data_IF_881970409943
#
_entry.id   IF_881970409943
#
_cell.length_a   1.000
_cell.length_b   1.000
_cell.length_c   1.000
_cell.angle_alpha   90.00
_cell.angle_beta   90.00
_cell.angle_gamma   90.00
#
_symmetry.space_group_name_H-M   'P 1'
#
loop_
_entity.id
_entity.type
_entity.pdbx_description
1 polymer ?
#
# COMPACT_ATOMS: atom_id res chain seq x y z
N UNK A 1 -28.01 24.03 -22.09
CA UNK A 1 -27.05 23.74 -21.38
C UNK A 1 -27.69 22.85 -20.66
N UNK A 2 -27.89 21.72 -20.11
CA UNK A 2 -28.35 21.09 -18.75
C UNK A 2 -27.66 21.12 -17.70
N UNK A 3 -27.78 21.56 -16.87
CA UNK A 3 -27.15 21.68 -15.10
C UNK A 3 -27.15 19.99 -14.80
N UNK A 4 -26.56 18.98 -15.09
CA UNK A 4 -26.35 17.74 -14.27
C UNK A 4 -26.20 18.07 -12.95
N UNK A 5 -27.39 17.59 -12.39
CA UNK A 5 -27.70 17.37 -10.89
C UNK A 5 -27.18 16.53 -10.31
N UNK A 6 -25.85 16.51 -9.29
CA UNK A 6 -25.55 15.49 -8.75
C UNK A 6 -26.38 15.23 -7.65
N UNK A 7 -26.49 13.81 -7.46
CA UNK A 7 -27.24 13.05 -7.11
C UNK A 7 -26.87 12.68 -5.06
N UNK A 8 -27.12 13.10 -4.34
CA UNK A 8 -26.89 12.91 -2.77
C UNK A 8 -26.53 11.73 -2.41
N UNK A 9 -25.34 11.03 -2.66
CA UNK A 9 -24.82 9.84 -2.32
C UNK A 9 -24.59 9.89 -0.77
N UNK A 10 -25.74 8.69 -0.32
CA UNK A 10 -26.34 8.37 1.19
C UNK A 10 -25.06 8.03 1.89
N UNK A 11 -23.85 7.91 1.39
CA UNK A 11 -22.45 7.16 1.83
C UNK A 11 -21.31 8.32 2.46
N UNK A 12 -21.19 8.49 3.95
CA UNK A 12 -20.43 9.11 3.95
C UNK A 12 -19.07 9.21 3.18
N UNK A 13 -18.84 10.54 2.53
CA UNK A 13 -17.55 11.11 2.31
C UNK A 13 -16.09 9.90 3.05
N UNK A 14 -15.13 9.44 1.73
CA UNK A 14 -14.88 8.64 2.05
C UNK A 14 -13.15 9.46 2.16
N UNK A 15 -13.67 10.11 1.83
CA UNK A 15 -11.89 11.17 0.84
C UNK A 15 -11.28 11.54 2.56
N UNK A 16 -12.25 11.86 3.26
CA UNK A 16 -11.51 12.55 4.95
C UNK A 16 -10.49 11.76 5.58
N UNK A 17 -11.41 10.16 5.65
CA UNK A 17 -10.97 9.02 6.20
C UNK A 17 -9.56 8.68 5.59
N UNK A 18 -9.66 8.60 4.15
CA UNK A 18 -8.49 8.11 3.84
C UNK A 18 -7.31 9.40 3.63
N UNK A 19 -7.49 10.88 3.50
CA UNK A 19 -6.77 11.75 4.02
C UNK A 19 -5.36 11.34 5.26
N UNK A 20 -6.78 11.40 6.15
CA UNK A 20 -6.40 11.17 7.45
C UNK A 20 -5.55 10.08 8.02
N UNK A 21 -5.70 8.94 7.08
CA UNK A 21 -4.70 7.76 7.23
C UNK A 21 -3.73 7.93 6.37
N UNK A 22 -3.53 8.71 5.71
CA UNK A 22 -2.22 8.62 4.48
C UNK A 22 -1.91 10.07 5.00
N UNK A 23 -1.97 10.93 5.86
CA UNK A 23 -1.19 12.05 6.89
C UNK A 23 -0.34 11.01 8.10
N UNK A 24 -1.72 10.15 8.50
CA UNK A 24 -0.48 9.51 9.61
C UNK A 24 0.33 8.78 9.41
N UNK A 25 0.50 7.90 8.69
CA UNK A 25 1.42 7.73 7.46
C UNK A 25 2.30 8.45 7.38
N UNK A 26 2.40 9.20 6.40
CA UNK A 26 3.49 10.20 6.48
C UNK A 26 4.09 10.65 7.39
N UNK A 27 3.38 10.92 8.44
CA UNK A 27 4.12 11.83 9.27
C UNK A 27 4.76 10.51 10.29
N UNK A 28 4.45 9.65 10.73
CA UNK A 28 5.18 8.53 11.26
C UNK A 28 6.65 8.28 10.32
N UNK A 29 5.99 8.52 8.57
CA UNK A 29 7.82 7.92 8.08
C UNK A 29 8.36 8.97 7.65
N UNK A 30 8.15 10.35 8.01
CA UNK A 30 8.74 11.49 7.57
C UNK A 30 9.06 11.98 9.17
N UNK A 31 7.96 12.57 9.67
CA UNK A 31 8.77 13.43 11.24
C UNK A 31 9.14 12.59 12.63
N UNK A 32 8.49 11.68 12.91
CA UNK A 32 8.96 10.43 13.85
C UNK A 32 10.15 9.65 13.54
N UNK A 33 10.05 9.06 12.72
CA UNK A 33 11.03 8.19 11.73
C UNK A 33 11.52 8.92 10.82
N UNK A 34 12.72 9.51 10.46
CA UNK A 34 13.14 9.47 9.09
C UNK A 34 14.09 8.70 8.94
N UNK A 35 13.16 7.47 8.20
CA UNK A 35 14.01 6.13 8.23
C UNK A 35 15.67 5.90 7.60
N UNK A 36 16.57 5.09 8.35
CA UNK A 36 18.09 5.65 6.98
C UNK A 36 17.50 5.25 6.12
N UNK A 37 16.95 4.67 5.56
CA UNK A 37 16.31 4.15 4.01
C UNK A 37 15.24 5.27 3.12
N UNK A 38 14.90 6.43 3.82
CA UNK A 38 14.47 7.66 3.49
C UNK A 38 15.39 8.29 2.99
N UNK A 39 16.67 8.47 4.32
CA UNK A 39 17.55 8.80 4.36
C UNK A 39 18.55 8.93 2.85
N UNK A 40 18.54 7.19 2.49
CA UNK A 40 19.68 6.82 1.46
C UNK A 40 18.92 6.44 0.14
N UNK A 41 17.93 6.44 0.02
CA UNK A 41 17.51 5.95 -1.31
C UNK A 41 16.32 7.08 -1.86
N UNK A 42 16.75 7.87 -2.69
CA UNK A 42 16.11 8.96 -4.01
C UNK A 42 14.69 8.14 -4.47
N UNK A 43 14.80 6.97 -4.62
CA UNK A 43 13.27 6.39 -4.99
C UNK A 43 12.41 6.23 -3.77
N UNK A 44 12.18 6.10 -2.34
CA UNK A 44 11.21 6.12 -1.53
C UNK A 44 11.20 7.63 -1.77
N UNK A 45 11.88 8.80 -1.52
CA UNK A 45 11.71 9.85 -1.58
C UNK A 45 10.65 10.57 -2.39
N UNK A 46 11.05 9.73 -3.75
CA UNK A 46 10.07 9.89 -4.85
C UNK A 46 8.61 9.45 -4.47
N UNK A 47 9.20 8.65 -4.24
CA UNK A 47 7.49 7.98 -3.48
C UNK A 47 6.64 8.62 -2.43
N UNK A 48 7.12 9.03 -1.58
CA UNK A 48 7.12 9.83 -0.51
C UNK A 48 6.38 11.12 -0.95
N UNK A 49 6.85 11.86 -1.90
CA UNK A 49 6.62 13.14 -2.62
C UNK A 49 5.54 12.82 -3.17
N UNK A 50 5.03 12.12 -3.85
CA UNK A 50 4.19 11.49 -4.96
C UNK A 50 2.82 11.10 -3.99
N UNK A 51 2.52 10.36 -2.60
CA UNK A 51 2.25 10.32 -1.93
C UNK A 51 1.61 11.84 -1.39
N UNK A 52 2.74 12.76 -0.95
CA UNK A 52 2.00 14.43 -0.43
C UNK A 52 1.34 15.46 -1.61
N UNK A 53 1.45 14.84 -3.17
CA UNK A 53 0.78 15.13 -3.85
C UNK A 53 -0.15 15.04 -3.84
N UNK A 54 -0.92 13.13 -3.91
CA UNK A 54 -1.74 13.19 -3.36
C UNK A 54 -2.80 13.26 -2.13
N UNK A 55 -2.23 13.58 -1.51
CA UNK A 55 -2.59 14.15 -0.25
C UNK A 55 -3.26 15.77 -0.44
N UNK A 56 -2.70 16.74 -0.90
CA UNK A 56 -2.94 18.13 -1.54
C UNK A 56 -3.97 18.04 -2.43
N UNK A 57 -4.09 16.89 -3.11
CA UNK A 57 -5.06 17.43 -4.17
C UNK A 57 -6.54 16.40 -3.24
N UNK A 58 -6.05 15.40 -2.69
CA UNK A 58 -7.75 15.14 -1.97
C UNK A 58 -7.98 16.48 -0.65
N UNK A 59 -7.00 17.07 -0.10
CA UNK A 59 -7.56 18.29 0.79
C UNK A 59 -8.00 19.15 -0.48
N UNK A 60 -7.56 19.70 -1.50
CA UNK A 60 -8.32 20.54 -2.49
C UNK A 60 -9.90 20.51 -2.65
N UNK A 61 -9.92 18.70 -3.01
CA UNK A 61 -11.40 17.77 -3.27
C UNK A 61 -12.40 18.43 -1.65
N UNK A 62 -11.78 18.63 -0.65
CA UNK A 62 -11.92 18.30 0.35
C UNK A 62 -12.77 20.26 0.83
N UNK A 63 -11.78 20.73 0.74
CA UNK A 63 -11.98 21.85 0.78
C UNK A 63 -13.13 22.65 -0.22
N UNK A 64 -13.13 22.38 -1.21
CA UNK A 64 -14.36 22.52 -2.10
C UNK A 64 -15.29 21.93 -1.96
N UNK A 65 -15.45 20.22 -1.43
CA UNK A 65 -16.71 20.09 -0.95
C UNK A 65 -17.26 20.50 0.46
N UNK A 66 -16.19 20.96 1.29
CA UNK A 66 -16.57 21.54 2.57
C UNK A 66 -17.05 22.79 2.55
N UNK A 67 -16.43 24.02 1.36
CA UNK A 67 -17.15 25.08 0.55
C UNK A 67 -18.61 25.01 0.53
N UNK A 68 -18.82 23.95 -0.59
CA UNK A 68 -20.34 24.30 -0.95
C UNK A 68 -21.64 23.28 0.19
N UNK A 69 -21.24 22.84 1.52
CA UNK A 69 -21.60 22.78 2.23
C UNK A 69 -22.28 23.41 3.12
N UNK A 70 -23.59 23.64 3.62
CA UNK A 70 -24.45 24.65 4.17
C UNK A 70 -24.42 25.35 5.37
N UNK A 71 -23.73 23.99 6.49
CA UNK A 71 -23.87 24.07 7.78
C UNK A 71 -22.57 24.91 8.48
N UNK A 72 -23.59 26.34 8.68
CA UNK A 72 -22.06 27.36 9.26
C UNK A 72 -21.36 26.88 10.44
N UNK A 73 -21.60 26.08 11.81
CA UNK A 73 -21.33 26.07 12.77
C UNK A 73 -19.83 25.09 12.46
N UNK A 74 -20.55 23.76 11.83
CA UNK A 74 -19.78 22.42 11.16
C UNK A 74 -18.39 23.09 10.33
N UNK A 75 -18.52 23.88 9.60
CA UNK A 75 -17.58 24.88 9.10
C UNK A 75 -16.67 25.45 9.25
N UNK A 76 -16.65 25.91 10.57
CA UNK A 76 -15.48 26.63 11.07
C UNK A 76 -14.55 25.46 11.45
N UNK A 77 -14.99 24.66 12.28
CA UNK A 77 -14.27 23.80 12.92
C UNK A 77 -13.97 22.67 12.24
N UNK A 78 -14.28 22.38 10.47
CA UNK A 78 -13.97 21.50 9.53
C UNK A 78 -12.93 22.40 8.88
N UNK A 79 -13.25 23.47 8.84
CA UNK A 79 -11.47 24.54 8.37
C UNK A 79 -10.46 24.54 9.32
N UNK A 80 -10.91 24.65 10.64
CA UNK A 80 -9.44 24.94 11.41
C UNK A 80 -8.70 23.00 11.16
N UNK A 81 -9.34 22.01 10.83
CA UNK A 81 -9.11 21.24 10.72
C UNK A 81 -8.24 20.97 9.41
N UNK A 82 -8.93 21.41 8.48
CA UNK A 82 -8.20 21.38 7.01
C UNK A 82 -7.19 22.69 7.02
N UNK A 83 -6.89 23.26 8.21
CA UNK A 83 -5.85 23.99 8.19
C UNK A 83 -4.76 23.76 8.39
N UNK A 84 -5.00 22.93 9.36
CA UNK A 84 -4.17 22.15 10.33
C UNK A 84 -3.52 20.97 9.51
N UNK A 85 -4.21 20.55 8.44
CA UNK A 85 -3.68 19.26 7.63
C UNK A 85 -2.99 20.39 6.30
N UNK A 86 -3.05 21.13 6.41
CA UNK A 86 -2.03 22.23 5.14
C UNK A 86 -1.13 22.28 6.11
N UNK A 87 -0.22 22.99 7.57
CA UNK A 87 0.31 23.23 7.91
C UNK A 87 1.05 21.76 8.33
N UNK A 88 0.83 20.79 8.71
CA UNK A 88 1.26 19.60 8.08
C UNK A 88 1.90 19.03 6.93
N UNK A 89 0.81 18.83 6.19
CA UNK A 89 1.55 18.67 4.65
C UNK A 89 2.72 19.73 4.50
N UNK A 90 2.38 20.89 4.54
CA UNK A 90 3.81 22.14 4.41
C UNK A 90 4.93 21.81 5.14
N UNK A 91 4.98 21.03 6.56
CA UNK A 91 5.74 20.62 7.30
C UNK A 91 6.93 19.43 6.55
N UNK A 92 6.10 18.46 6.49
CA UNK A 92 6.24 17.13 5.68
C UNK A 92 6.96 17.50 4.23
N UNK A 93 7.10 18.42 3.59
CA UNK A 93 7.74 19.13 2.60
C UNK A 93 8.29 19.84 2.56
N UNK A 94 8.56 20.68 4.05
CA UNK A 94 9.82 21.24 4.00
C UNK A 94 11.18 20.34 4.71
N UNK A 95 10.37 19.01 5.59
CA UNK A 95 11.38 18.28 5.81
C UNK A 95 11.93 17.20 4.57
N UNK A 96 11.08 17.07 3.91
CA UNK A 96 11.31 16.20 2.43
C UNK A 96 12.45 16.62 1.56
N UNK A 97 12.33 17.98 1.42
CA UNK A 97 13.28 19.04 0.80
C UNK A 97 14.91 19.31 1.54
N UNK A 98 14.53 19.04 3.13
CA UNK A 98 16.08 19.26 3.63
C UNK A 98 16.72 18.08 3.44
N UNK A 99 15.88 16.74 3.45
CA UNK A 99 16.21 15.31 3.52
C UNK A 99 17.06 15.13 2.18
N UNK A 100 16.28 15.92 0.48
CA UNK A 100 16.93 16.09 -0.72
C UNK A 100 18.03 16.74 -0.63
N UNK A 101 18.13 18.31 -0.22
CA UNK A 101 19.33 18.34 0.18
C UNK A 101 20.98 17.89 0.85
N UNK A 102 20.27 17.53 1.61
CA UNK A 102 21.29 16.26 2.56
C UNK A 102 22.04 15.27 1.41
N UNK A 103 21.26 14.65 0.77
CA UNK A 103 21.75 13.91 -0.51
C UNK A 103 22.65 13.96 -1.62
N UNK A 104 22.19 15.32 -2.10
CA UNK A 104 23.00 16.34 -2.88
C UNK A 104 24.61 16.53 -2.29
N UNK A 105 24.62 16.88 -0.61
CA UNK A 105 25.90 17.13 -0.21
C UNK A 105 26.59 16.24 0.36
N UNK A 106 26.16 15.11 0.12
CA UNK A 106 26.85 13.83 0.69
C UNK A 106 27.40 13.57 -0.56
N UNK A 107 27.32 13.78 -1.63
CA UNK A 107 27.55 13.44 -3.13
C UNK A 107 29.19 14.72 -3.30
N UNK A 108 28.88 15.58 -2.94
CA UNK A 108 30.00 16.74 -3.31
C UNK A 108 31.34 16.43 -2.59
N UNK A 109 31.77 15.48 -1.46
CA UNK A 109 32.56 15.49 -1.06
C UNK A 109 33.90 14.16 -1.73
N UNK A 110 33.60 14.59 -3.28
CA UNK A 110 34.93 13.79 -4.05
C UNK A 110 34.87 15.05 -5.55
N UNK A 111 35.25 16.25 -4.91
CA UNK A 111 36.46 17.24 -5.84
C UNK A 111 37.67 16.97 -5.56
N UNK A 112 38.34 16.15 -6.31
CA UNK A 112 39.76 16.07 -6.65
C UNK A 112 40.04 15.26 -7.80
N UNK A 113 39.67 15.41 -9.17
CA UNK A 113 41.24 15.00 -10.38
C UNK A 113 40.36 15.54 -11.10
N UNK A 114 41.35 16.48 -11.63
CA UNK A 114 41.04 17.13 -13.15
C UNK A 114 42.23 16.04 -13.92
N UNK A 115 41.75 15.48 -14.80
CA UNK A 115 42.45 15.38 -16.25
C UNK A 115 41.60 14.76 -17.35
N UNK A 116 41.23 15.52 -17.98
CA UNK A 116 41.92 15.52 -19.67
C UNK A 116 40.62 14.35 -20.13
N UNK A 117 40.20 14.37 -21.36
CA UNK A 117 39.55 13.16 -22.50
C UNK A 117 37.93 13.37 -22.90
N UNK A 118 37.68 13.94 -23.68
CA UNK A 118 36.02 13.73 -24.25
C UNK A 118 35.52 12.25 -23.85
N UNK A 119 35.19 11.78 -23.22
CA UNK A 119 33.71 10.61 -23.10
C UNK A 119 32.85 11.06 -23.49
N UNK A 120 32.12 10.85 -24.51
CA UNK A 120 30.51 10.70 -24.60
C UNK A 120 29.80 10.12 -23.58
N UNK A 121 29.02 10.44 -22.24
CA UNK A 121 28.13 9.61 -21.77
C UNK A 121 27.02 8.74 -22.83
N UNK A 122 27.85 7.48 -22.96
CA UNK A 122 26.84 6.60 -23.54
C UNK A 122 25.62 6.08 -22.72
N UNK A 123 24.41 6.82 -22.30
CA UNK A 123 23.02 6.87 -21.48
C UNK A 123 23.24 5.06 -21.92
N UNK A 124 22.60 4.45 -21.19
CA UNK A 124 21.95 3.35 -20.99
C UNK A 124 22.81 1.76 -21.43
N UNK A 125 22.98 0.95 -20.62
CA UNK A 125 23.44 -0.65 -20.32
C UNK A 125 22.59 -1.20 -21.38
N UNK A 126 22.62 -1.37 -22.75
CA UNK A 126 21.89 -2.69 -23.18
C UNK A 126 21.52 -3.88 -22.19
N UNK A 127 21.15 -4.22 -21.63
CA UNK A 127 20.61 -5.78 -21.11
C UNK A 127 19.65 -6.11 -22.45
N UNK A 128 19.75 -7.34 -23.28
CA UNK A 128 19.04 -7.94 -24.25
C UNK A 128 18.12 -8.85 -23.04
N UNK A 129 16.88 -7.95 -22.43
CA UNK A 129 15.73 -8.47 -21.79
C UNK A 129 14.88 -9.50 -22.84
N UNK A 130 15.75 -10.47 -23.23
CA UNK A 130 14.70 -12.18 -23.16
C UNK A 130 14.65 -12.69 -22.18
N UNK A 131 13.87 -11.91 -21.61
CA UNK A 131 13.05 -12.52 -20.55
C UNK A 131 11.56 -11.89 -20.36
N UNK A 132 10.75 -12.60 -21.63
CA UNK A 132 9.36 -11.79 -21.19
C UNK A 132 8.64 -12.53 -20.23
N UNK A 133 8.44 -11.96 -18.96
CA UNK A 133 7.01 -12.71 -18.41
C UNK A 133 6.02 -13.17 -18.62
N UNK A 134 5.89 -14.64 -19.37
CA UNK A 134 4.87 -14.90 -19.88
C UNK A 134 4.28 -15.72 -18.82
N UNK A 135 3.23 -14.95 -17.93
CA UNK A 135 2.45 -15.53 -17.43
C UNK A 135 1.51 -16.58 -18.10
N UNK A 136 2.10 -17.66 -18.27
CA UNK A 136 0.80 -18.75 -19.07
C UNK A 136 0.65 -19.55 -17.59
N UNK A 137 -0.28 -19.15 -17.35
CA UNK A 137 -1.63 -20.21 -16.43
C UNK A 137 -1.53 -21.60 -16.45
N UNK A 138 -0.12 -22.22 -15.95
CA UNK A 138 -0.25 -23.74 -16.27
C UNK A 138 0.22 -24.23 -14.69
N UNK A 139 -0.94 -24.67 -13.96
CA UNK A 139 -0.52 -25.73 -12.96
C UNK A 139 0.71 -26.07 -11.68
N UNK A 140 0.21 -25.21 -10.79
CA UNK A 140 0.56 -25.86 -9.38
C UNK A 140 2.02 -25.97 -8.79
N UNK A 141 2.58 -25.10 -8.70
CA UNK A 141 3.39 -25.30 -8.50
C UNK A 141 4.09 -23.95 -7.37
N UNK A 142 3.42 -22.49 -7.17
CA UNK A 142 3.14 -21.83 -6.67
C UNK A 142 3.35 -21.74 -5.01
N UNK A 143 2.67 -22.99 -4.41
CA UNK A 143 2.39 -23.68 -2.88
C UNK A 143 3.56 -23.76 -2.04
N UNK A 144 4.87 -24.07 -2.34
CA UNK A 144 6.10 -24.09 -1.56
C UNK A 144 6.93 -23.23 -1.33
N UNK A 145 6.92 -22.50 -1.82
CA UNK A 145 7.82 -21.18 -1.80
C UNK A 145 6.80 -20.54 -0.75
N UNK A 146 5.56 -19.84 -0.92
CA UNK A 146 4.62 -19.43 -0.01
C UNK A 146 4.14 -19.89 1.74
N UNK A 147 4.46 -21.60 1.22
CA UNK A 147 4.29 -22.02 2.55
C UNK A 147 5.49 -21.98 3.73
N UNK A 148 7.04 -22.09 3.08
CA UNK A 148 7.75 -22.15 3.62
C UNK A 148 8.08 -20.74 4.33
N UNK A 149 7.45 -19.51 3.32
CA UNK A 149 7.48 -18.25 4.09
C UNK A 149 6.46 -17.93 5.10
N UNK A 150 5.19 -18.45 4.84
CA UNK A 150 4.35 -18.74 6.15
C UNK A 150 5.00 -19.34 7.54
N UNK A 151 5.59 -20.59 7.42
CA UNK A 151 6.41 -21.35 8.61
C UNK A 151 7.35 -20.49 9.21
N UNK A 152 8.19 -19.33 8.42
CA UNK A 152 9.05 -18.78 9.01
C UNK A 152 8.37 -17.62 9.84
N UNK A 153 7.55 -17.31 9.39
CA UNK A 153 6.35 -16.42 10.34
C UNK A 153 5.89 -16.93 11.24
N UNK A 154 5.58 -17.95 11.21
CA UNK A 154 5.34 -18.66 12.46
C UNK A 154 5.86 -19.22 13.40
N UNK A 155 7.46 -19.47 12.82
CA UNK A 155 8.30 -19.27 13.85
C UNK A 155 9.11 -18.32 14.73
N UNK A 156 8.87 -16.77 14.28
CA UNK A 156 9.10 -15.58 15.05
C UNK A 156 8.06 -15.44 15.69
N UNK A 157 6.94 -15.43 15.50
CA UNK A 157 5.94 -15.32 16.76
C UNK A 157 5.88 -16.10 17.74
N UNK A 158 6.17 -17.23 17.90
CA UNK A 158 6.54 -18.26 19.02
C UNK A 158 8.01 -17.80 19.72
N UNK A 159 8.89 -17.15 19.29
CA UNK A 159 9.91 -17.06 19.62
C UNK A 159 10.30 -15.54 20.47
N UNK A 160 9.03 -14.66 20.39
CA UNK A 160 8.72 -13.78 21.37
C UNK A 160 8.02 -14.18 22.86
N UNK A 161 7.84 -15.38 22.78
CA UNK A 161 7.23 -15.30 24.27
C UNK A 161 7.63 -16.23 25.49
N UNK A 162 9.13 -16.60 25.13
CA UNK A 162 9.86 -16.85 26.11
C UNK A 162 11.52 -16.96 26.22
N UNK A 163 11.35 -15.87 27.24
CA UNK A 163 12.96 -15.56 26.99
C UNK A 163 14.02 -15.86 28.43
N UNK A 164 14.82 -16.74 28.90
CA UNK A 164 15.59 -16.97 29.71
C UNK A 164 15.20 -17.08 30.91
N UNK A 165 15.66 -18.57 31.77
CA UNK A 165 16.73 -18.87 32.10
C UNK A 165 16.56 -20.55 32.40
N UNK A 166 17.87 -20.97 31.95
CA UNK A 166 18.93 -21.81 32.60
C UNK A 166 18.98 -22.43 33.85
N UNK A 167 19.84 -23.98 33.90
CA UNK A 167 19.82 -24.33 34.61
C UNK A 167 20.33 -24.09 35.85
N UNK A 168 19.56 -24.54 37.22
CA UNK A 168 20.58 -24.37 38.52
C UNK A 168 20.01 -25.53 39.20
N UNK A 169 20.31 -26.64 39.52
CA UNK A 169 20.07 -27.76 40.19
C UNK A 169 20.05 -27.13 41.80
N UNK A 170 19.15 -27.04 42.75
CA UNK A 170 18.62 -27.34 44.05
C UNK A 170 17.47 -27.42 44.67
N UNK A 171 17.24 -28.11 45.39
CA UNK A 171 17.32 -29.25 46.42
C UNK A 171 16.28 -27.86 47.37
N UNK A 172 15.25 -29.23 47.89
CA UNK A 172 14.48 -28.57 49.05
C UNK A 172 14.99 -27.59 49.78
N UNK A 173 14.64 -26.82 50.27
CA UNK A 173 14.63 -26.57 52.06
C UNK A 173 14.27 -24.98 52.22
N UNK A 174 12.79 -24.71 52.88
CA UNK A 174 12.68 -23.19 53.13
C UNK A 174 11.32 -23.09 54.60
N UNK A 175 10.76 -24.28 55.09
CA UNK A 175 10.34 -24.25 56.44
C UNK A 175 10.93 -23.34 57.23
N UNK A 176 12.05 -22.32 57.34
CA UNK A 176 12.71 -21.63 58.20
C UNK A 176 11.71 -20.13 58.14
N UNK A 177 11.26 -19.46 58.62
CA UNK A 177 10.53 -18.17 59.02
C UNK A 177 9.74 -18.27 60.39
N UNK A 178 9.30 -19.27 60.98
CA UNK A 178 8.69 -19.15 62.71
C UNK A 178 10.07 -19.18 63.56
N UNK A 179 10.29 -18.36 63.71
CA UNK A 179 10.58 -17.86 65.11
C UNK A 179 9.50 -17.97 66.50
N UNK A 180 10.02 -18.64 66.92
CA UNK A 180 8.73 -19.36 68.46
C UNK A 180 9.10 -17.84 69.40
N UNK A 181 8.00 -17.88 69.25
CA UNK A 181 7.06 -17.00 70.73
C UNK A 181 8.26 -17.27 72.09
N UNK A 182 7.37 -16.22 72.64
CA UNK A 182 6.47 -15.28 73.10
C UNK A 182 6.54 -14.25 73.39
N UNK A 183 5.50 -13.82 73.24
CA UNK A 183 5.30 -12.62 74.77
C UNK A 183 4.28 -11.60 74.79
N UNK A 184 2.97 -11.61 75.14
CA UNK A 184 1.76 -10.90 75.78
C UNK A 184 2.22 -9.34 76.18
N UNK A 185 1.50 -8.53 75.57
CA UNK A 185 1.75 -6.97 76.12
C UNK A 185 2.54 -6.13 75.51
N UNK A 186 1.95 -4.70 75.44
CA UNK A 186 1.90 -3.39 74.56
C UNK A 186 2.64 -3.70 73.40
N UNK A 187 1.52 -2.86 72.41
CA UNK A 187 1.57 -2.80 70.76
C UNK A 187 2.71 -2.56 70.26
N UNK A 188 2.97 -2.94 69.21
CA UNK A 188 4.31 -2.97 68.38
C UNK A 188 4.41 -2.51 66.97
N UNK A 189 4.86 -1.72 66.69
CA UNK A 189 5.54 -1.00 66.02
C UNK A 189 5.55 -1.79 64.10
N UNK A 190 5.75 -3.02 64.61
CA UNK A 190 6.43 -3.91 63.51
C UNK A 190 5.43 -4.55 62.87
N UNK A 191 4.56 -4.67 62.94
CA UNK A 191 3.31 -5.50 62.16
C UNK A 191 2.49 -4.76 61.38
N UNK A 192 2.81 -3.01 61.30
CA UNK A 192 2.16 -2.02 60.22
C UNK A 192 3.04 -2.37 59.22
N UNK A 193 4.13 -2.32 58.86
CA UNK A 193 4.72 -2.36 57.16
C UNK A 193 3.94 -3.79 56.56
N UNK A 194 3.98 -4.99 57.52
CA UNK A 194 2.87 -6.10 56.81
C UNK A 194 1.77 -5.96 56.87
N UNK A 195 1.01 -5.49 57.46
CA UNK A 195 -0.46 -4.72 57.02
C UNK A 195 -0.18 -4.31 56.18
N UNK A 196 0.54 -3.13 56.28
CA UNK A 196 0.47 -1.93 54.88
C UNK A 196 1.08 -3.19 53.85
N UNK A 197 1.46 -3.66 53.60
CA UNK A 197 2.15 -4.76 52.42
C UNK A 197 0.87 -5.50 51.94
N UNK A 198 0.23 -6.00 52.77
CA UNK A 198 -0.98 -6.90 52.57
C UNK A 198 -2.37 -6.20 52.24
N UNK A 199 -2.67 -4.86 52.67
CA UNK A 199 -3.63 -3.93 52.21
C UNK A 199 -2.89 -3.28 50.62
N UNK A 200 -2.20 -3.22 50.49
CA UNK A 200 -1.62 -2.71 48.75
C UNK A 200 -1.44 -3.88 48.04
N UNK A 201 -1.49 -5.22 48.28
CA UNK A 201 -1.31 -6.20 47.79
C UNK A 201 -3.16 -6.43 47.26
N UNK A 202 -3.67 -5.94 48.38
CA UNK A 202 -5.67 -6.40 48.26
C UNK A 202 -6.08 -5.06 46.95
N UNK A 203 -5.19 -3.98 47.59
CA UNK A 203 -5.85 -2.93 46.30
C UNK A 203 -4.89 -2.90 44.84
N UNK A 204 -4.31 -4.09 45.02
CA UNK A 204 -3.61 -4.09 43.28
C UNK A 204 -3.99 -5.34 42.91
N UNK A 205 -4.70 -6.44 43.45
CA UNK A 205 -5.74 -7.68 43.20
C UNK A 205 -6.86 -7.14 42.76
N UNK A 206 -7.53 -5.91 43.27
CA UNK A 206 -9.20 -5.01 42.79
C UNK A 206 -8.62 -4.32 41.88
N UNK A 207 -7.00 -3.78 41.57
CA UNK A 207 -6.80 -2.96 40.11
C UNK A 207 -6.28 -3.90 39.09
N UNK A 208 -6.09 -4.88 39.30
CA UNK A 208 -6.25 -5.86 38.06
C UNK A 208 -7.03 -6.79 37.87
N UNK A 209 -8.20 -7.01 38.58
CA UNK A 209 -9.48 -7.40 38.10
C UNK A 209 -10.69 -6.17 37.60
N UNK A 210 -10.72 -5.19 38.43
CA UNK A 210 -10.97 -4.19 37.53
C UNK A 210 -10.64 -4.06 36.07
N UNK A 211 -9.05 -3.89 35.91
CA UNK A 211 -8.72 -3.59 34.68
C UNK A 211 -9.13 -4.36 33.46
N UNK A 212 -8.89 -5.74 34.08
CA UNK A 212 -9.30 -7.49 33.13
C UNK A 212 -10.71 -7.02 32.71
N UNK A 213 -11.68 -6.39 33.73
CA UNK A 213 -13.30 -6.20 33.39
C UNK A 213 -13.30 -5.35 32.52
N UNK A 214 -12.97 -4.06 32.46
CA UNK A 214 -12.53 -2.81 31.39
C UNK A 214 -12.21 -3.44 30.38
N UNK A 215 -10.86 -3.85 30.18
CA UNK A 215 -10.53 -4.58 29.24
C UNK A 215 -11.52 -5.78 28.14
N UNK A 216 -11.98 -6.45 29.05
CA UNK A 216 -12.61 -7.22 28.24
C UNK A 216 -14.42 -6.57 27.82
N UNK A 217 -14.73 -5.71 28.57
CA UNK A 217 -15.78 -4.87 28.15
C UNK A 217 -15.13 -3.88 26.71
N UNK A 218 -13.74 -2.95 26.72
CA UNK A 218 -13.39 -2.69 25.20
C UNK A 218 -13.41 -3.26 24.26
N UNK A 219 -12.54 -4.86 24.50
CA UNK A 219 -12.55 -5.92 23.70
C UNK A 219 -13.95 -6.58 22.88
N UNK A 220 -14.53 -6.47 23.47
CA UNK A 220 -16.61 -6.56 22.90
C UNK A 220 -16.72 -6.04 22.17
N UNK A 221 -16.82 -4.18 22.89
CA UNK A 221 -17.05 -3.13 22.41
C UNK A 221 -16.56 -2.50 21.11
N UNK A 222 -15.11 -3.37 20.72
CA UNK A 222 -14.48 -3.85 19.77
C UNK A 222 -14.99 -4.62 18.42
N UNK A 223 -15.16 -6.22 19.40
CA UNK A 223 -15.81 -6.62 18.53
C UNK A 223 -17.18 -6.58 18.01
N UNK A 224 -18.07 -6.00 18.63
CA UNK A 224 -19.28 -5.29 18.14
C UNK A 224 -18.86 -4.43 17.01
N UNK A 225 -18.00 -3.19 16.86
CA UNK A 225 -17.59 -2.02 16.10
C UNK A 225 -16.84 -2.96 14.64
N UNK A 226 -16.34 -4.26 15.26
CA UNK A 226 -16.04 -5.04 14.33
C UNK A 226 -17.36 -5.49 13.52
N UNK A 227 -17.78 -5.96 14.10
CA UNK A 227 -19.66 -6.55 13.57
C UNK A 227 -20.05 -5.26 12.77
N UNK A 228 -20.37 -4.34 13.06
CA UNK A 228 -20.73 -3.14 12.28
C UNK A 228 -20.01 -2.76 11.34
N UNK A 229 -18.74 -2.93 11.50
CA UNK A 229 -17.96 -2.58 10.26
C UNK A 229 -17.99 -3.74 9.01
N UNK A 230 -17.84 -5.01 8.94
CA UNK A 230 -18.15 -5.93 8.60
C UNK A 230 -19.24 -5.98 8.03
N UNK A 231 -20.48 -5.38 8.52
CA UNK A 231 -21.83 -5.21 7.31
C UNK A 231 -21.79 -4.21 6.46
N UNK A 232 -21.12 -3.19 6.95
CA UNK A 232 -20.65 -2.03 5.85
C UNK A 232 -20.29 -2.56 4.94
N UNK A 233 -19.07 -3.06 5.30
CA UNK A 233 -17.84 -3.63 4.05
C UNK A 233 -18.68 -4.48 3.62
N UNK A 234 -19.46 -5.77 3.69
CA UNK A 234 -20.45 -6.30 2.65
C UNK A 234 -20.81 -5.94 1.63
N UNK A 235 -21.30 -4.71 1.87
CA UNK A 235 -22.11 -3.61 0.93
C UNK A 235 -21.48 -2.91 -0.57
N UNK A 236 -19.97 -2.86 0.27
CA UNK A 236 -19.10 -2.40 -0.55
C UNK A 236 -18.48 -3.55 -1.10
N UNK A 237 -18.25 -4.93 -0.80
CA UNK A 237 -17.86 -5.65 -1.38
C UNK A 237 -18.24 -6.28 -2.40
N UNK A 238 -20.33 -6.38 -2.30
CA UNK A 238 -21.38 -6.83 -3.29
C UNK A 238 -21.05 -5.52 -4.37
N UNK A 239 -20.60 -4.34 -3.90
CA UNK A 239 -20.92 -3.35 -5.36
C UNK A 239 -19.03 -3.49 -5.87
N UNK A 240 -18.52 -3.78 -5.31
CA UNK A 240 -17.07 -4.35 -5.83
C UNK A 240 -17.08 -5.80 -6.87
N UNK A 241 -17.95 -6.23 -6.10
CA UNK A 241 -17.96 -7.49 -7.33
C UNK A 241 -19.11 -7.18 -8.42
N UNK A 242 -19.83 -6.58 -8.19
CA UNK A 242 -21.00 -5.97 -9.52
C UNK A 242 -20.48 -5.49 -10.16
N UNK A 243 -19.24 -4.24 -9.54
CA UNK A 243 -18.49 -3.16 -10.46
C UNK A 243 -17.48 -4.33 -11.59
N UNK A 244 -16.76 -4.73 -10.79
CA UNK A 244 -15.98 -6.32 -11.49
C UNK A 244 -16.44 -6.96 -12.50
N UNK A 245 -18.02 -7.43 -12.28
CA UNK A 245 -18.61 -8.16 -13.21
C UNK A 245 -18.95 -7.13 -14.02
N UNK A 246 -19.34 -6.13 -13.78
CA UNK A 246 -19.73 -4.94 -15.34
C UNK A 246 -18.19 -4.77 -15.98
N UNK A 247 -17.09 -4.82 -15.66
CA UNK A 247 -15.97 -4.53 -16.14
C UNK A 247 -15.63 -5.72 -17.11
N UNK A 248 -15.67 -7.00 -16.55
CA UNK A 248 -15.52 -7.82 -17.45
C UNK A 248 -16.52 -8.32 -18.35
N UNK A 249 -17.65 -7.92 -18.35
CA UNK A 249 -18.51 -8.18 -19.78
C UNK A 249 -18.46 -6.95 -20.13
N UNK A 250 -18.08 -5.52 -20.02
CA UNK A 250 -17.17 -4.70 -21.10
C UNK A 250 -16.26 -4.55 -21.44
N UNK A 251 -15.09 -5.49 -20.90
CA UNK A 251 -13.54 -6.02 -21.50
C UNK A 251 -14.10 -6.82 -22.46
N UNK A 252 -15.18 -7.95 -22.39
CA UNK A 252 -15.23 -8.92 -23.15
C UNK A 252 -15.85 -8.44 -24.21
N UNK A 253 -16.52 -7.30 -24.30
CA UNK A 253 -17.53 -6.69 -25.00
C UNK A 253 -16.76 -5.74 -25.96
N UNK A 254 -15.37 -5.25 -25.44
CA UNK A 254 -14.51 -4.81 -26.34
C UNK A 254 -13.21 -5.36 -26.69
N UNK A 255 -13.06 -6.14 -26.44
CA UNK A 255 -11.94 -7.72 -26.69
C UNK A 255 -12.94 -8.30 -28.03
N UNK A 256 -14.22 -8.59 -28.04
CA UNK A 256 -14.58 -9.29 -29.08
C UNK A 256 -14.47 -8.34 -30.26
N UNK A 257 -14.74 -6.85 -30.16
CA UNK A 257 -14.56 -5.84 -31.15
C UNK A 257 -13.21 -5.34 -31.82
N UNK A 258 -12.23 -5.70 -30.25
CA UNK A 258 -10.85 -5.87 -31.43
C UNK A 258 -9.75 -6.62 -31.58
N UNK A 259 -11.24 -7.83 -31.20
CA UNK A 259 -11.11 -9.28 -31.68
C UNK A 259 -11.30 -8.80 -33.46
N UNK A 260 -12.38 -8.44 -33.92
CA UNK A 260 -12.61 -8.20 -35.16
C UNK A 260 -12.21 -7.28 -35.78
N UNK A 261 -11.98 -6.32 -35.05
CA UNK A 261 -10.52 -5.32 -35.75
C UNK A 261 -9.25 -6.12 -36.28
N UNK A 262 -8.87 -6.82 -35.46
CA UNK A 262 -7.96 -7.76 -35.39
C UNK A 262 -7.55 -8.39 -36.80
N UNK A 263 -8.81 -9.02 -36.87
CA UNK A 263 -9.00 -10.00 -37.84
C UNK A 263 -9.22 -9.62 -39.54
N UNK A 264 -9.74 -8.20 -39.20
CA UNK A 264 -9.75 -7.27 -40.26
C UNK A 264 -8.43 -6.66 -40.95
N UNK A 265 -7.59 -6.32 -39.60
CA UNK A 265 -6.25 -5.46 -40.05
C UNK A 265 -5.35 -6.18 -40.21
N UNK A 266 -5.38 -7.70 -39.48
CA UNK A 266 -4.28 -8.84 -40.07
C UNK A 266 -4.46 -8.98 -41.44
N UNK A 267 -6.02 -9.83 -41.45
CA UNK A 267 -6.18 -10.25 -43.15
C UNK A 267 -5.84 -9.79 -44.39
N UNK A 268 -5.56 -8.01 -44.19
CA UNK A 268 -5.86 -7.01 -44.98
C UNK A 268 -4.65 -7.00 -46.48
N UNK A 269 -3.39 -7.23 -45.82
CA UNK A 269 -2.17 -7.57 -46.66
C UNK A 269 -1.94 -8.71 -47.07
N UNK A 270 -2.57 -9.97 -46.63
CA UNK A 270 -2.48 -11.27 -47.67
C UNK A 270 -3.23 -11.05 -49.13
N UNK A 271 -4.40 -10.94 -48.64
CA UNK A 271 -5.22 -10.10 -50.05
C UNK A 271 -5.22 -9.55 -51.09
N UNK A 272 -4.58 -8.07 -50.65
CA UNK A 272 -3.49 -7.03 -51.06
C UNK A 272 -2.31 -8.16 -52.19
N UNK A 273 -1.42 -9.15 -51.60
CA UNK A 273 -0.49 -9.05 -52.09
C UNK A 273 -1.25 -10.47 -53.03
N UNK A 274 -2.08 -10.82 -52.94
CA UNK A 274 -2.49 -11.87 -53.95
C UNK A 274 -3.39 -11.04 -55.52
N UNK A 275 -3.90 -9.99 -54.92
CA UNK A 275 -4.50 -8.68 -55.89
C UNK A 275 -3.41 -8.33 -57.03
N UNK A 276 -2.15 -8.00 -56.16
CA UNK A 276 -0.98 -7.75 -56.26
C UNK A 276 -0.26 -8.81 -57.77
N UNK A 277 -0.25 -9.90 -57.04
CA UNK A 277 0.72 -11.09 -58.35
C UNK A 277 -0.58 -11.39 -59.24
N UNK A 278 -2.11 -11.21 -59.00
CA UNK A 278 -2.65 -11.46 -60.17
C UNK A 278 -3.33 -10.31 -60.99
N UNK A 279 -3.00 -9.22 -60.76
CA UNK A 279 -2.56 -8.00 -61.77
C UNK A 279 -1.16 -8.29 -62.48
N UNK A 280 -0.35 -8.35 -61.74
CA UNK A 280 1.36 -8.46 -62.44
C UNK A 280 1.14 -9.67 -63.51
N UNK A 281 0.75 -10.94 -62.95
CA UNK A 281 0.60 -11.99 -64.01
C UNK A 281 -0.67 -12.05 -65.17
N UNK A 282 -1.66 -10.71 -64.87
CA UNK A 282 -2.45 -10.41 -66.02
C UNK A 282 -1.92 -10.17 -67.52
N UNK A 283 -1.30 -8.61 -66.89
CA UNK A 283 0.04 -8.11 -67.11
C UNK A 283 0.94 -8.57 -68.40
N UNK A 284 1.35 -9.87 -68.14
CA UNK A 284 2.40 -10.66 -68.11
C UNK A 284 1.90 -11.15 -69.64
N UNK A 285 0.50 -11.66 -69.20
CA UNK A 285 -0.33 -12.66 -70.36
C UNK A 285 -0.79 -11.80 -71.84
N UNK A 286 -1.32 -10.63 -71.28
CA UNK A 286 -1.44 -9.28 -71.90
C UNK A 286 -0.25 -9.24 -73.36
N UNK A 287 1.29 -8.84 -72.42
CA UNK A 287 2.23 -8.75 -72.73
C UNK A 287 2.82 -9.78 -73.87
N UNK A 288 2.65 -11.15 -73.48
CA UNK A 288 2.72 -12.66 -74.29
C UNK A 288 2.06 -12.63 -75.58
N UNK A 289 0.52 -12.36 -74.92
CA UNK A 289 -0.26 -12.23 -76.41
C UNK A 289 -0.44 -11.23 -77.40
N UNK A 290 0.52 -9.73 -76.94
CA UNK A 290 0.71 -9.08 -77.78
C UNK A 290 1.99 -9.64 -78.60
N UNK A 291 2.97 -9.88 -78.00
CA UNK A 291 4.35 -10.33 -78.71
C UNK A 291 3.96 -11.92 -79.62
N UNK A 292 2.69 -12.39 -79.21
CA UNK A 292 2.40 -13.97 -80.30
C UNK A 292 1.76 -13.45 -81.39
N UNK A 293 0.84 -12.62 -80.67
CA UNK A 293 -0.22 -12.34 -81.49
C UNK A 293 -0.17 -11.17 -82.56
N UNK A 294 0.54 -10.02 -82.22
CA UNK A 294 1.27 -9.20 -82.94
C UNK A 294 2.08 -9.46 -84.24
N UNK A 295 3.03 -10.34 -84.41
CA UNK A 295 3.16 -10.63 -85.74
C UNK A 295 2.79 -11.73 -86.55
N UNK A 296 1.53 -12.38 -86.09
CA UNK A 296 0.14 -12.92 -86.49
C UNK A 296 -0.73 -12.36 -87.23
N UNK A 297 -0.89 -10.61 -86.76
CA UNK A 297 -2.10 -9.54 -87.29
C UNK A 297 -1.43 -9.03 -88.41
N UNK A 298 0.27 -9.33 -89.09
CA UNK A 298 0.42 -8.72 -89.40
C UNK A 298 0.85 -8.74 -90.84
N UNK A 299 0.31 -9.90 -91.11
CA UNK A 299 0.32 -10.56 -92.81
C UNK A 299 -1.64 -10.49 -93.13
#
# INVERSE_FOLDING_TARGET
MASRSRSPSGYPDATPINLNRLLSRLERTVLVEPSRELRKSSYQRARVSANIDHARTLLLNLEHSASTAPSKSNKSALHADLQRKRELIKQLNQRLYELNQLDDSDSEGSAESEEDGDSFSTYAPRVDADAGLDISSTGGQGSEALQDAARNLTSEIRRRGGGAQDESTATATGNSLFPSKPTATTGDPSTAPTEAILSQNRTEQEALTTGLLEMAKQLKQQSIHLGQTLEGDKSVLDRAISGLDQNTLGMDAASRRMGTLRRMTEGRGWWDRIKLYAMIFGLWVFAFLLVFVGPKIRF
#
